data_IF_795404033452
#
_entry.id   IF_795404033452
#
_cell.length_a   1.000
_cell.length_b   1.000
_cell.length_c   1.000
_cell.angle_alpha   90.00
_cell.angle_beta   90.00
_cell.angle_gamma   90.00
#
_symmetry.space_group_name_H-M   'P 1'
#
loop_
_entity.id
_entity.type
_entity.pdbx_description
1 polymer ?
#
# COMPACT_ATOMS: atom_id res chain seq x y z
N UNK A 1 2.91 -19.40 25.20
CA UNK A 1 2.10 -20.36 24.36
C UNK A 1 2.33 -19.44 23.47
N UNK A 2 3.48 -19.79 22.42
CA UNK A 2 3.83 -19.28 21.34
C UNK A 2 2.63 -19.24 20.00
N UNK A 3 2.10 -17.51 20.27
CA UNK A 3 0.90 -17.72 18.93
C UNK A 3 1.85 -17.74 17.54
N UNK A 4 1.24 -19.07 16.96
CA UNK A 4 1.44 -19.63 15.37
C UNK A 4 1.45 -18.01 14.41
N UNK A 5 2.43 -17.43 14.10
CA UNK A 5 2.58 -16.66 12.88
C UNK A 5 1.28 -16.77 12.14
N UNK A 6 0.50 -15.87 12.08
CA UNK A 6 -0.79 -16.22 10.53
C UNK A 6 -0.28 -15.57 9.27
N UNK A 7 -0.50 -16.50 8.46
CA UNK A 7 0.69 -16.21 7.38
C UNK A 7 0.03 -15.11 6.28
N UNK A 8 -1.29 -14.42 6.77
CA UNK A 8 -1.53 -13.19 6.45
C UNK A 8 -1.05 -12.02 6.85
N UNK A 9 -0.57 -11.05 5.31
CA UNK A 9 0.08 -9.59 5.59
C UNK A 9 -0.83 -8.78 6.62
N UNK A 10 0.09 -7.96 7.63
CA UNK A 10 -0.95 -7.07 8.35
C UNK A 10 -1.37 -5.98 7.76
N UNK A 11 0.10 -5.61 6.19
CA UNK A 11 0.15 -4.06 5.98
C UNK A 11 0.14 -4.64 4.28
N UNK A 12 -0.51 -3.96 3.02
CA UNK A 12 -0.16 -4.16 1.93
C UNK A 12 0.16 -2.44 1.26
N UNK A 13 1.30 -2.60 0.81
CA UNK A 13 1.34 -1.00 -0.01
C UNK A 13 1.46 -1.46 -1.53
N UNK A 14 0.78 -1.00 -2.80
CA UNK A 14 0.67 -1.35 -3.81
C UNK A 14 1.20 -0.13 -4.81
N UNK A 15 2.23 -0.34 -5.54
CA UNK A 15 2.13 1.10 -6.17
C UNK A 15 2.62 0.77 -8.09
N UNK A 16 2.74 1.86 -8.89
CA UNK A 16 3.02 1.30 -10.08
C UNK A 16 4.49 1.49 -10.31
N UNK A 17 5.28 0.77 -11.23
CA UNK A 17 6.22 0.83 -11.44
C UNK A 17 6.24 2.17 -12.52
N UNK A 18 6.84 3.69 -12.01
CA UNK A 18 6.56 4.52 -12.88
C UNK A 18 8.18 4.94 -13.66
N UNK A 19 8.41 5.27 -14.59
CA UNK A 19 10.04 5.84 -15.08
C UNK A 19 10.80 6.55 -14.49
N UNK A 20 9.90 7.65 -13.68
CA UNK A 20 11.22 8.27 -12.50
C UNK A 20 11.88 6.81 -11.35
N UNK A 21 11.40 5.89 -11.60
CA UNK A 21 11.59 5.32 -10.21
C UNK A 21 12.32 3.91 -10.35
N UNK A 22 12.49 4.17 -12.02
CA UNK A 22 13.16 3.57 -12.63
C UNK A 22 14.86 3.57 -12.34
N UNK A 23 15.89 2.49 -12.92
CA UNK A 23 16.89 2.48 -13.19
C UNK A 23 17.21 2.47 -14.53
N UNK A 24 18.62 2.75 -14.98
CA UNK A 24 18.93 2.63 -16.22
C UNK A 24 18.85 1.59 -17.44
N UNK A 25 18.11 0.71 -16.79
CA UNK A 25 17.53 -1.07 -17.28
C UNK A 25 16.51 -0.68 -17.33
N UNK A 26 15.17 0.39 -16.93
CA UNK A 26 14.19 0.28 -17.10
C UNK A 26 13.06 -0.53 -15.87
N UNK A 27 13.77 -0.73 -15.10
CA UNK A 27 13.47 -1.71 -13.71
C UNK A 27 13.67 -0.60 -12.76
N UNK A 28 12.86 -1.19 -11.84
CA UNK A 28 12.80 -0.32 -10.31
C UNK A 28 13.99 -0.15 -9.77
N UNK A 29 14.47 1.19 -9.50
CA UNK A 29 15.80 1.11 -8.38
C UNK A 29 15.47 0.57 -7.67
N UNK A 30 16.68 -0.20 -6.98
CA UNK A 30 16.57 -1.23 -5.54
C UNK A 30 16.37 -0.21 -4.69
N UNK A 31 17.08 1.05 -4.42
CA UNK A 31 16.78 1.87 -3.40
C UNK A 31 15.37 2.17 -3.11
N UNK A 32 14.42 2.31 -4.20
CA UNK A 32 12.90 2.83 -4.29
C UNK A 32 12.63 1.43 -3.50
N UNK A 33 12.61 0.47 -4.05
CA UNK A 33 11.99 -1.05 -3.63
C UNK A 33 12.35 -0.98 -2.33
N UNK A 34 13.51 -0.83 -1.37
CA UNK A 34 14.26 -0.92 0.14
C UNK A 34 12.98 -0.26 0.60
N UNK A 35 13.25 1.17 0.28
CA UNK A 35 11.98 2.35 0.63
C UNK A 35 10.65 2.03 0.56
N UNK A 36 10.05 1.46 -0.02
CA UNK A 36 8.67 0.64 0.39
C UNK A 36 8.58 -0.50 0.92
N UNK A 37 9.76 -1.42 0.88
CA UNK A 37 9.44 -2.66 1.92
C UNK A 37 10.04 -2.01 3.32
N UNK A 38 10.60 -1.23 4.16
CA UNK A 38 10.94 0.05 5.35
C UNK A 38 9.70 0.34 5.67
N UNK A 39 8.89 0.82 4.47
CA UNK A 39 7.30 1.96 4.72
C UNK A 39 6.61 0.58 5.20
N UNK A 40 6.32 -0.29 4.81
CA UNK A 40 5.33 -1.54 4.85
C UNK A 40 5.92 -1.80 6.19
N UNK A 41 7.47 -2.15 6.32
CA UNK A 41 8.08 -2.79 8.34
C UNK A 41 7.39 -1.63 8.89
N UNK A 42 7.68 -0.43 9.07
CA UNK A 42 7.77 0.47 10.13
C UNK A 42 5.77 0.45 10.45
N UNK A 43 4.86 0.96 8.90
CA UNK A 43 3.71 0.64 8.99
C UNK A 43 3.27 -0.42 10.12
N UNK A 44 3.32 -2.17 9.63
CA UNK A 44 2.96 -3.07 10.34
C UNK A 44 3.10 -3.19 12.18
N UNK A 45 4.72 -3.21 12.13
CA UNK A 45 5.44 -2.43 13.81
C UNK A 45 4.11 -1.25 14.52
N UNK A 46 3.80 -0.26 13.86
CA UNK A 46 3.57 0.70 14.16
C UNK A 46 1.64 0.13 14.77
N UNK A 47 0.94 -0.16 13.53
CA UNK A 47 -0.28 -1.02 14.12
C UNK A 47 -0.37 -1.91 15.47
N UNK A 48 0.50 -2.26 15.16
CA UNK A 48 0.99 -3.88 15.97
C UNK A 48 0.91 -3.18 17.81
N UNK A 49 2.42 -2.11 17.88
CA UNK A 49 2.61 -1.78 18.91
C UNK A 49 1.96 -0.53 19.32
N UNK A 50 1.27 0.15 18.50
CA UNK A 50 0.89 1.59 19.13
C UNK A 50 1.80 2.57 19.69
N UNK A 51 2.98 2.23 19.31
CA UNK A 51 4.19 3.15 19.57
C UNK A 51 5.35 3.56 18.07
N UNK A 52 5.87 4.80 18.61
CA UNK A 52 6.98 5.35 17.69
C UNK A 52 7.98 4.13 17.64
N UNK A 53 8.05 3.67 16.17
CA UNK A 53 9.39 2.95 15.64
C UNK A 53 10.28 3.21 15.36
N UNK A 54 11.78 2.97 15.62
CA UNK A 54 13.04 3.24 14.71
C UNK A 54 13.03 1.42 14.44
N UNK A 55 13.47 1.80 12.66
CA UNK A 55 14.62 0.80 11.96
C UNK A 55 15.60 0.72 12.65
N UNK A 56 15.67 -0.54 13.17
CA UNK A 56 16.96 -0.96 13.61
C UNK A 56 18.58 -1.57 12.85
N UNK A 57 17.52 -2.30 12.19
CA UNK A 57 18.31 -3.65 11.44
C UNK A 57 17.57 -3.65 9.93
N UNK A 58 17.99 -4.08 9.10
CA UNK A 58 17.77 -5.02 8.02
C UNK A 58 18.63 -6.28 7.49
N UNK A 59 18.28 -7.75 7.42
CA UNK A 59 19.26 -8.35 6.92
C UNK A 59 19.22 -8.20 5.82
N UNK A 60 20.15 -9.13 5.31
CA UNK A 60 20.52 -9.34 3.63
C UNK A 60 19.26 -9.53 3.03
N UNK A 61 19.36 -8.44 2.00
CA UNK A 61 18.28 -8.79 0.63
C UNK A 61 18.99 -8.69 -0.49
N UNK A 62 18.23 -9.79 -1.54
CA UNK A 62 18.47 -10.56 -2.48
C UNK A 62 17.76 -10.28 -3.49
N UNK A 63 18.10 -9.45 -4.24
CA UNK A 63 16.70 -9.55 -5.02
C UNK A 63 16.64 -10.61 -6.33
N UNK A 64 15.78 -10.64 -6.44
CA UNK A 64 15.73 -12.70 -7.51
C UNK A 64 15.30 -12.23 -8.97
N UNK A 65 14.72 -11.10 -8.84
CA UNK A 65 13.64 -10.62 -10.18
C UNK A 65 13.32 -9.54 -10.02
N UNK A 66 13.47 -8.66 -11.62
CA UNK A 66 13.51 -7.12 -11.80
C UNK A 66 12.04 -6.72 -11.70
N UNK A 67 11.29 -5.63 -11.23
CA UNK A 67 10.00 -4.95 -11.61
C UNK A 67 9.98 -4.05 -12.34
N UNK A 68 9.54 -4.09 -13.82
CA UNK A 68 9.50 -3.55 -14.83
C UNK A 68 8.96 -2.11 -15.03
N UNK A 69 9.38 -1.37 -15.92
CA UNK A 69 8.11 -0.03 -15.94
C UNK A 69 6.87 -0.42 -16.44
N UNK A 70 5.98 0.02 -16.01
CA UNK A 70 4.25 -0.06 -16.31
C UNK A 70 3.98 -1.59 -15.63
N UNK A 71 4.88 -2.13 -14.50
CA UNK A 71 4.34 -3.01 -13.63
C UNK A 71 3.63 -2.57 -12.29
N UNK A 72 2.69 -3.27 -11.48
CA UNK A 72 2.47 -3.14 -10.67
C UNK A 72 3.28 -3.83 -9.33
N UNK A 73 4.05 -3.04 -8.17
CA UNK A 73 4.57 -3.37 -7.10
C UNK A 73 3.96 -3.81 -5.86
N UNK A 74 3.83 -5.15 -5.43
CA UNK A 74 3.26 -4.83 -4.45
C UNK A 74 4.00 -5.14 -2.87
N UNK A 75 4.10 -4.09 -2.18
CA UNK A 75 5.41 -5.04 -0.59
C UNK A 75 4.38 -5.17 0.39
N UNK A 76 4.37 -6.34 0.57
CA UNK A 76 3.50 -6.87 1.86
C UNK A 76 4.36 -7.21 3.05
N UNK A 77 4.18 -7.24 4.29
CA UNK A 77 4.71 -7.04 5.70
C UNK A 77 4.18 -8.33 6.51
N UNK A 78 4.75 -8.89 7.34
CA UNK A 78 4.36 -9.93 8.50
C UNK A 78 4.99 -9.98 9.46
N UNK A 79 4.20 -9.72 10.79
CA UNK A 79 5.16 -9.96 11.92
C UNK A 79 5.88 -11.25 12.31
N UNK A 80 6.65 -11.55 12.21
CA UNK A 80 7.77 -12.82 12.26
C UNK A 80 8.42 -13.39 13.66
N UNK A 81 8.31 -12.28 14.38
CA UNK A 81 8.62 -12.18 15.71
C UNK A 81 8.93 -10.84 16.97
N UNK A 82 8.34 -11.21 17.92
CA UNK A 82 7.79 -9.93 18.66
C UNK A 82 9.10 -10.09 20.03
N UNK A 83 9.90 -9.56 20.42
CA UNK A 83 10.45 -9.13 21.62
C UNK A 83 10.09 -8.19 22.72
N UNK A 84 10.53 -8.05 23.74
CA UNK A 84 10.64 -6.75 25.03
C UNK A 84 9.97 -5.43 24.54
N UNK A 85 11.42 -5.19 22.95
CA UNK A 85 10.66 -3.47 22.79
C UNK A 85 11.40 -4.05 21.06
N UNK A 86 11.50 -5.10 20.53
CA UNK A 86 11.76 -4.78 19.18
C UNK A 86 10.74 -6.52 18.60
N UNK A 87 10.52 -5.98 17.44
CA UNK A 87 9.80 -6.85 16.29
C UNK A 87 10.77 -6.89 15.23
N UNK A 88 10.63 -8.19 14.45
CA UNK A 88 11.36 -8.62 13.16
C UNK A 88 9.74 -8.93 12.36
N UNK A 89 9.74 -8.14 10.99
CA UNK A 89 9.17 -7.84 9.70
C UNK A 89 9.35 -8.51 8.63
N UNK A 90 8.91 -9.90 8.48
CA UNK A 90 9.06 -10.39 7.05
C UNK A 90 8.28 -9.47 6.43
N UNK A 91 9.32 -8.57 5.12
CA UNK A 91 8.63 -8.19 3.51
C UNK A 91 8.85 -8.88 2.40
N UNK A 92 7.87 -9.34 1.71
CA UNK A 92 7.68 -9.52 0.26
C UNK A 92 7.47 -8.31 -0.44
N UNK A 93 8.38 -8.36 -1.79
CA UNK A 93 8.12 -7.54 -2.54
C UNK A 93 7.69 -8.79 -3.90
N UNK A 94 6.76 -7.74 -4.49
CA UNK A 94 6.41 -9.31 -5.80
C UNK A 94 5.89 -8.29 -6.92
N UNK A 95 6.08 -8.06 -8.31
CA UNK A 95 5.92 -7.71 -9.10
C UNK A 95 4.83 -8.36 -9.65
N UNK A 96 3.96 -7.30 -10.47
CA UNK A 96 2.72 -8.04 -11.24
C UNK A 96 2.27 -7.64 -12.82
N UNK A 97 2.61 -8.14 -13.80
CA UNK A 97 2.11 -7.70 -14.80
C UNK A 97 0.31 -6.95 -15.19
N UNK A 98 -0.03 -5.97 -15.26
CA UNK A 98 -1.42 -5.61 -15.48
C UNK A 98 -1.83 -6.59 -16.19
N UNK A 99 -1.89 -6.69 -17.40
CA UNK A 99 -2.68 -7.43 -18.29
C UNK A 99 -2.63 -8.94 -17.75
N UNK A 100 -1.55 -9.45 -17.72
CA UNK A 100 -1.55 -11.12 -17.91
C UNK A 100 -1.53 -11.13 -16.46
N UNK A 101 -1.78 -10.99 -15.50
CA UNK A 101 -1.74 -10.76 -14.03
C UNK A 101 -0.93 -11.90 -13.21
N UNK A 102 0.47 -12.28 -14.07
CA UNK A 102 1.57 -12.85 -14.01
C UNK A 102 2.15 -12.25 -12.39
N UNK A 103 2.52 -12.77 -11.56
CA UNK A 103 3.05 -12.53 -10.18
C UNK A 103 4.82 -13.29 -10.46
N UNK A 104 5.73 -12.16 -10.19
CA UNK A 104 6.75 -13.21 -9.32
C UNK A 104 7.24 -12.58 -8.42
N UNK A 105 8.01 -12.71 -7.91
CA UNK A 105 8.65 -12.43 -6.56
C UNK A 105 10.12 -11.69 -6.46
N UNK A 106 10.46 -10.09 -6.50
CA UNK A 106 11.19 -9.75 -6.85
C UNK A 106 12.61 -9.82 -5.54
N UNK A 107 11.62 -9.60 -4.41
CA UNK A 107 12.85 -9.69 -3.27
C UNK A 107 12.13 -10.08 -1.66
N UNK A 108 12.59 -10.79 -1.02
CA UNK A 108 12.20 -10.87 0.92
C UNK A 108 13.27 -10.51 1.34
N UNK A 109 13.00 -9.95 2.47
CA UNK A 109 13.89 -8.80 3.49
C UNK A 109 13.44 -9.49 5.09
N UNK A 110 13.73 -9.50 5.88
CA UNK A 110 13.37 -9.02 7.49
C UNK A 110 14.14 -7.65 8.03
N UNK A 111 13.23 -6.70 8.32
CA UNK A 111 13.24 -5.43 9.09
C UNK A 111 13.06 -5.79 10.50
N UNK A 112 14.23 -5.02 11.59
CA UNK A 112 13.92 -5.50 12.51
C UNK A 112 13.79 -4.19 13.10
N UNK A 113 12.64 -3.76 13.57
CA UNK A 113 12.08 -2.66 14.22
C UNK A 113 11.63 -2.35 15.91
N UNK A 114 12.52 -1.26 16.79
CA UNK A 114 12.82 -0.62 18.28
C UNK A 114 11.50 -0.08 18.30
N UNK A 115 10.62 -0.26 19.58
CA UNK A 115 9.46 0.86 20.25
C UNK A 115 10.34 1.84 20.88
N UNK A 116 10.43 2.87 20.56
CA UNK A 116 10.91 3.79 21.43
C UNK A 116 10.12 5.02 22.20
N UNK A 117 10.25 5.13 23.05
CA UNK A 117 9.59 6.45 23.83
C UNK A 117 10.14 8.00 23.73
N UNK A 118 11.55 8.03 23.81
CA UNK A 118 12.85 8.68 23.38
C UNK A 118 14.16 8.81 23.44
N UNK A 119 14.80 9.23 23.18
CA UNK A 119 16.39 8.43 22.59
C UNK A 119 16.90 7.19 23.67
N UNK A 120 17.17 6.54 23.37
CA UNK A 120 17.31 5.19 24.54
C UNK A 120 16.46 4.73 25.55
N UNK A 121 15.34 5.11 25.22
CA UNK A 121 13.73 4.74 26.26
C UNK A 121 13.16 3.58 25.33
N UNK A 122 13.30 2.05 26.03
CA UNK A 122 12.78 1.24 24.72
C UNK A 122 11.18 1.08 25.33
N UNK A 123 9.90 0.67 24.56
CA UNK A 123 8.87 0.52 25.44
C UNK A 123 8.12 -0.99 25.13
N UNK A 124 8.06 -1.59 25.71
CA UNK A 124 7.57 -2.72 25.59
C UNK A 124 6.38 -3.11 24.94
N UNK A 125 6.69 -4.09 24.09
CA UNK A 125 5.82 -4.84 23.13
C UNK A 125 4.16 -5.69 23.65
N UNK A 126 3.36 -5.69 22.89
CA UNK A 126 2.25 -6.51 23.33
C UNK A 126 2.07 -7.48 22.58
N UNK A 127 1.54 -9.32 23.16
CA UNK A 127 1.96 -10.10 22.49
C UNK A 127 1.54 -10.34 20.99
N UNK A 128 2.06 -10.67 19.89
CA UNK A 128 1.15 -10.93 18.34
C UNK A 128 -0.11 -11.83 18.65
N UNK A 129 -1.35 -10.60 18.01
CA UNK A 129 -2.96 -10.88 17.99
C UNK A 129 -2.72 -11.59 16.37
N UNK A 130 -3.22 -12.71 15.92
CA UNK A 130 -3.74 -13.33 14.57
C UNK A 130 -4.18 -12.00 13.85
N UNK A 131 -3.73 -11.39 12.92
CA UNK A 131 -4.88 -10.51 12.27
C UNK A 131 -6.15 -11.30 11.27
N UNK A 132 -6.98 -10.18 11.51
CA UNK A 132 -8.40 -10.80 10.17
C UNK A 132 -8.06 -11.58 8.88
N UNK A 133 -8.63 -12.64 8.50
CA UNK A 133 -8.79 -12.89 7.09
C UNK A 133 -9.14 -11.50 6.06
N UNK A 134 -8.31 -11.62 5.28
CA UNK A 134 -8.69 -10.16 4.16
C UNK A 134 -10.42 -10.40 3.35
N UNK A 135 -10.89 -9.42 3.31
CA UNK A 135 -12.28 -9.39 2.84
C UNK A 135 -12.08 -9.76 0.87
N UNK A 136 -12.75 -11.04 0.71
CA UNK A 136 -12.74 -11.47 -0.52
C UNK A 136 -13.45 -9.84 -1.66
N UNK A 137 -12.69 -9.50 -2.44
CA UNK A 137 -13.02 -8.52 -3.39
C UNK A 137 -12.90 -7.27 -3.39
N UNK A 138 -11.86 -7.45 -2.41
CA UNK A 138 -11.97 -6.04 -1.73
C UNK A 138 -10.22 -5.80 -1.59
N UNK A 139 -9.85 -4.42 -2.65
CA UNK A 139 -8.23 -4.41 -2.54
C UNK A 139 -7.74 -3.26 -1.59
N UNK A 140 -6.90 -3.23 -0.24
CA UNK A 140 -6.74 -2.69 0.77
C UNK A 140 -5.77 -2.30 0.17
N UNK A 141 -4.74 -0.70 0.20
CA UNK A 141 -3.60 -0.45 0.26
C UNK A 141 -3.20 0.71 1.39
N UNK A 142 -2.31 0.52 1.96
CA UNK A 142 -1.97 1.31 3.18
C UNK A 142 -0.79 2.35 2.73
N UNK A 143 -0.55 3.66 3.00
CA UNK A 143 0.53 4.61 2.88
C UNK A 143 0.39 5.37 3.73
N UNK A 144 1.90 6.03 3.84
CA UNK A 144 2.34 6.92 5.42
C UNK A 144 2.27 8.42 4.49
N UNK A 145 1.16 8.98 5.26
CA UNK A 145 1.62 10.44 4.97
C UNK A 145 2.82 11.18 5.66
N UNK A 146 3.76 11.68 5.05
CA UNK A 146 4.93 12.38 5.02
C UNK A 146 5.26 13.91 4.96
N UNK A 147 5.50 14.54 5.58
CA UNK A 147 5.26 16.37 5.61
C UNK A 147 5.82 16.73 4.44
N UNK A 148 6.81 16.20 3.71
CA UNK A 148 6.43 16.59 1.94
C UNK A 148 5.31 16.67 0.99
N UNK A 149 4.30 15.38 1.42
CA UNK A 149 2.72 15.35 1.04
C UNK A 149 1.55 16.09 1.64
N UNK A 150 2.20 17.52 2.74
CA UNK A 150 1.35 18.35 3.01
C UNK A 150 1.16 19.65 2.65
N UNK A 151 0.42 20.56 2.89
CA UNK A 151 -0.11 21.76 2.62
C UNK A 151 0.54 22.85 3.82
N UNK A 152 0.37 23.85 3.72
CA UNK A 152 0.96 24.63 4.63
C UNK A 152 0.04 24.52 6.16
N UNK A 153 -1.25 23.75 6.16
CA UNK A 153 -1.43 23.38 7.34
C UNK A 153 -1.34 22.13 8.40
N UNK A 154 -0.11 21.62 7.19
CA UNK A 154 0.30 20.49 7.85
C UNK A 154 -0.42 19.07 7.39
N UNK A 155 -1.78 19.35 7.02
CA UNK A 155 -2.51 18.35 6.47
C UNK A 155 -2.23 17.85 4.87
N UNK A 156 -2.45 16.45 4.60
CA UNK A 156 -2.49 16.09 2.99
C UNK A 156 -3.25 17.27 2.28
N UNK A 157 -1.85 17.17 1.21
CA UNK A 157 -2.77 17.86 0.06
C UNK A 157 -3.69 17.21 -0.94
N UNK A 158 -5.00 17.79 -0.65
CA UNK A 158 -5.90 17.80 -1.38
C UNK A 158 -5.45 16.57 -3.20
N UNK A 159 -4.56 17.16 -3.85
CA UNK A 159 -4.58 17.00 -5.31
C UNK A 159 -3.49 15.42 -5.00
N UNK A 160 -2.58 15.08 -3.62
CA UNK A 160 -1.94 13.65 -3.35
C UNK A 160 -3.19 12.95 -2.77
N UNK A 161 -4.27 13.26 -2.06
CA UNK A 161 -5.38 12.57 -1.74
C UNK A 161 -5.95 11.99 -2.77
N UNK A 162 -5.94 12.72 -4.31
CA UNK A 162 -7.04 12.28 -5.04
C UNK A 162 -6.04 11.29 -5.76
N UNK A 163 -4.53 11.92 -6.13
CA UNK A 163 -4.30 11.25 -6.52
C UNK A 163 -3.82 9.59 -5.87
N UNK A 164 -3.53 9.17 -4.66
CA UNK A 164 -3.90 8.11 -4.12
C UNK A 164 -4.94 7.34 -4.30
N UNK A 165 -6.66 8.03 -4.52
CA UNK A 165 -7.58 7.41 -4.59
C UNK A 165 -7.41 6.99 -5.91
N UNK A 166 -7.45 7.86 -6.94
CA UNK A 166 -7.14 6.94 -8.55
C UNK A 166 -6.25 6.17 -8.72
N UNK A 167 -4.95 6.06 -8.21
CA UNK A 167 -4.18 4.99 -8.06
C UNK A 167 -4.55 3.33 -7.52
N UNK A 168 -5.05 3.75 -6.72
CA UNK A 168 -6.14 2.59 -6.03
C UNK A 168 -7.39 2.11 -6.73
N UNK A 169 -8.07 2.78 -7.32
CA UNK A 169 -9.41 2.75 -8.33
C UNK A 169 -8.48 2.28 -9.79
N UNK A 170 -7.64 2.72 -10.22
CA UNK A 170 -6.53 1.89 -11.38
C UNK A 170 -6.14 0.29 -11.50
N UNK A 171 -5.61 0.49 -9.79
CA UNK A 171 -4.58 -0.73 -9.57
C UNK A 171 -6.14 -1.73 -9.16
N UNK A 172 -7.19 -1.69 -8.60
CA UNK A 172 -8.34 -2.04 -8.72
C UNK A 172 -9.21 -2.98 -10.03
N UNK A 173 -9.42 -1.66 -10.69
CA UNK A 173 -10.00 -2.25 -11.94
C UNK A 173 -9.16 -3.01 -12.88
N UNK A 174 -8.12 -2.63 -12.93
CA UNK A 174 -7.01 -3.31 -13.85
C UNK A 174 -6.74 -4.54 -13.67
N UNK A 175 -6.81 -4.83 -12.21
CA UNK A 175 -6.63 -6.31 -11.69
C UNK A 175 -8.18 -7.10 -11.87
N UNK A 176 -8.54 -6.66 -11.93
CA UNK A 176 -10.51 -7.14 -12.37
C UNK A 176 -10.52 -7.34 -13.56
N UNK A 177 -10.17 -6.56 -14.49
CA UNK A 177 -10.68 -6.41 -15.95
C UNK A 177 -9.41 -6.95 -16.62
N UNK A 178 -8.19 -7.26 -16.32
CA UNK A 178 -7.02 -7.66 -16.78
C UNK A 178 -6.45 -7.27 -18.47
N UNK A 179 -7.36 -5.69 -18.39
CA UNK A 179 -7.08 -4.85 -19.65
C UNK A 179 -6.66 -3.71 -19.48
N UNK A 180 -5.68 -2.96 -20.30
CA UNK A 180 -5.34 -1.94 -20.22
C UNK A 180 -6.33 -0.73 -19.89
N UNK A 181 -6.49 -0.29 -18.45
CA UNK A 181 -7.32 0.69 -18.06
C UNK A 181 -6.75 2.03 -17.88
N UNK A 182 -7.53 3.20 -18.36
CA UNK A 182 -8.11 4.46 -18.37
C UNK A 182 -8.57 5.11 -17.31
N UNK A 183 -8.64 6.14 -16.19
CA UNK A 183 -9.39 6.65 -15.75
C UNK A 183 -10.41 8.23 -17.01
N UNK A 184 -11.46 7.53 -16.71
CA UNK A 184 -12.40 8.30 -17.76
C UNK A 184 -13.05 9.51 -17.13
N UNK A 185 -13.35 8.73 -15.52
CA UNK A 185 -14.08 10.22 -14.85
C UNK A 185 -14.08 9.94 -13.18
N UNK A 186 -14.06 10.88 -12.26
CA UNK A 186 -14.24 10.41 -10.87
C UNK A 186 -15.69 11.66 -10.59
N UNK A 187 -16.62 10.70 -9.77
CA UNK A 187 -17.77 11.22 -8.85
C UNK A 187 -17.38 12.20 -8.17
N UNK A 188 -18.37 13.32 -7.79
CA UNK A 188 -18.37 13.80 -6.39
C UNK A 188 -17.09 13.71 -5.16
N UNK A 189 -16.19 14.26 -4.93
CA UNK A 189 -15.32 13.69 -3.57
C UNK A 189 -15.35 14.56 -2.84
N UNK A 190 -16.08 14.24 -1.70
CA UNK A 190 -15.92 15.41 -0.10
C UNK A 190 -14.72 15.12 0.35
N UNK A 191 -14.36 15.60 0.91
CA UNK A 191 -13.04 15.06 2.52
C UNK A 191 -13.86 15.75 3.34
N UNK A 192 -14.16 15.23 4.59
CA UNK A 192 -14.87 15.09 5.51
C UNK A 192 -14.03 15.33 6.97
N UNK A 193 -12.91 14.85 6.61
CA UNK A 193 -12.03 15.13 7.94
C UNK A 193 -10.58 15.34 6.82
N UNK A 194 -9.49 16.24 7.88
CA UNK A 194 -8.10 16.60 7.23
C UNK A 194 -7.38 15.22 8.13
N UNK A 195 -6.66 15.21 7.19
CA UNK A 195 -5.26 13.79 7.41
C UNK A 195 -4.08 14.73 7.47
N UNK A 196 -3.43 14.24 9.01
CA UNK A 196 -1.96 15.26 9.46
C UNK A 196 -1.17 14.26 8.79
N UNK A 197 0.59 14.63 8.75
CA UNK A 197 1.76 14.27 8.26
C UNK A 197 1.90 13.47 9.87
N UNK A 198 2.02 11.98 9.70
CA UNK A 198 2.34 10.89 10.50
C UNK A 198 1.17 10.36 11.01
N UNK A 199 -0.01 10.51 10.22
CA UNK A 199 -1.13 9.40 10.44
C UNK A 199 -0.82 8.24 8.98
N UNK A 200 -1.44 7.25 8.93
CA UNK A 200 -1.64 6.28 7.83
C UNK A 200 -2.96 6.28 7.15
N UNK A 201 -2.70 6.31 5.71
CA UNK A 201 -3.59 6.27 5.44
C UNK A 201 -4.06 4.70 4.78
N UNK A 202 -5.53 4.52 5.03
CA UNK A 202 -5.88 3.26 4.02
C UNK A 202 -6.89 3.73 2.81
N UNK A 203 -6.68 2.92 1.92
CA UNK A 203 -7.45 2.86 0.52
C UNK A 203 -7.72 1.71 0.51
N UNK A 204 -9.43 1.74 0.41
CA UNK A 204 -10.23 0.60 0.03
C UNK A 204 -11.00 0.37 -0.98
N UNK A 205 -10.36 -0.44 -1.68
CA UNK A 205 -11.28 -0.01 -3.05
C UNK A 205 -12.50 -1.27 -3.09
N UNK A 206 -13.65 -1.12 -3.96
CA UNK A 206 -14.57 -2.52 -4.29
C UNK A 206 -14.74 -1.99 -5.85
N UNK A 207 -15.37 -3.40 -6.51
CA UNK A 207 -15.73 -2.98 -7.63
C UNK A 207 -17.17 -3.35 -7.58
N UNK A 208 -17.79 -1.71 -7.83
CA UNK A 208 -19.22 -1.42 -7.78
C UNK A 208 -19.93 -1.70 -9.18
N UNK A 209 -19.24 -1.76 -9.75
CA UNK A 209 -20.21 -2.23 -11.11
C UNK A 209 -18.93 -2.46 -12.69
N UNK A 210 -19.46 -3.10 -13.10
CA UNK A 210 -18.85 -3.42 -14.76
C UNK A 210 -19.96 -3.26 -16.08
N UNK A 211 -19.61 -2.02 -17.01
CA UNK A 211 -19.84 -2.26 -18.09
C UNK A 211 -19.49 -3.58 -19.05
N UNK A 212 -19.85 -2.86 -20.30
CA UNK A 212 -18.90 -3.85 -21.63
C UNK A 212 -17.41 -3.35 -21.59
N UNK A 213 -17.33 -2.00 -21.68
CA UNK A 213 -15.96 -1.59 -21.41
C UNK A 213 -15.32 -0.70 -20.63
N UNK A 214 -16.42 -0.61 -19.14
CA UNK A 214 -15.53 0.37 -17.98
C UNK A 214 -15.94 -0.08 -16.66
N UNK A 215 -15.31 0.04 -15.90
CA UNK A 215 -15.39 -0.64 -14.34
C UNK A 215 -15.45 0.82 -13.58
N UNK A 216 -16.85 0.45 -12.65
CA UNK A 216 -17.12 1.49 -11.96
C UNK A 216 -16.31 0.81 -10.28
N UNK A 217 -15.28 1.69 -9.84
CA UNK A 217 -14.29 1.55 -8.51
C UNK A 217 -14.82 2.02 -7.37
N UNK A 218 -15.60 1.93 -6.56
CA UNK A 218 -15.85 2.98 -5.20
C UNK A 218 -14.51 2.96 -4.21
N UNK A 219 -13.94 3.67 -4.09
CA UNK A 219 -12.64 3.99 -3.45
C UNK A 219 -12.79 5.07 -1.89
N UNK A 220 -12.66 4.34 -0.91
CA UNK A 220 -12.90 4.93 0.59
C UNK A 220 -11.28 4.95 1.03
N UNK A 221 -11.12 6.50 1.38
CA UNK A 221 -9.99 6.88 1.79
C UNK A 221 -10.26 7.36 3.73
N UNK A 222 -9.37 6.02 4.21
CA UNK A 222 -9.42 6.02 5.18
C UNK A 222 -8.10 6.73 6.25
N UNK A 223 -8.19 7.54 7.23
CA UNK A 223 -6.73 8.13 8.01
C UNK A 223 -6.83 7.33 9.14
N UNK A 224 -5.75 7.00 9.79
CA UNK A 224 -4.97 6.43 10.89
C UNK A 224 -4.51 7.05 11.76
N UNK A 225 -4.53 7.38 13.33
CA UNK A 225 -3.71 7.57 13.77
C UNK A 225 -2.77 6.76 14.28
N UNK A 226 -1.25 6.66 14.09
CA UNK A 226 -0.94 5.06 14.62
C UNK A 226 -0.50 4.96 15.76
N UNK A 227 -0.81 5.95 16.43
CA UNK A 227 0.00 5.77 18.39
C UNK A 227 -1.37 5.06 19.22
N UNK A 228 -3.00 6.20 18.34
CA UNK A 228 -3.81 5.80 19.46
C UNK A 228 -4.75 4.94 18.70
N UNK A 229 -4.67 4.54 17.23
CA UNK A 229 -5.42 3.59 16.91
C UNK A 229 -6.92 4.18 16.05
N UNK A 230 -6.92 5.64 16.74
CA UNK A 230 -8.02 6.25 16.22
C UNK A 230 -7.91 6.67 14.65
N UNK A 231 -9.19 5.74 14.24
CA UNK A 231 -9.48 5.77 12.82
C UNK A 231 -10.79 6.01 11.82
N UNK A 232 -11.16 6.80 11.07
CA UNK A 232 -11.78 8.20 10.37
C UNK A 232 -11.83 7.92 9.00
N UNK A 233 -13.04 7.61 8.24
CA UNK A 233 -12.99 7.80 6.91
C UNK A 233 -12.79 9.48 6.65
N UNK A 234 -12.14 9.88 5.80
CA UNK A 234 -11.51 11.16 5.00
C UNK A 234 -12.40 11.27 3.97
N UNK A 235 -12.36 10.37 2.67
CA UNK A 235 -13.20 10.78 1.65
C UNK A 235 -13.45 9.53 1.43
N UNK A 236 -14.21 9.30 0.49
CA UNK A 236 -14.73 8.45 -0.49
C UNK A 236 -15.55 8.99 -1.85
N UNK A 237 -15.80 8.23 -3.17
CA UNK A 237 -15.65 8.04 -4.58
C UNK A 237 -15.85 7.44 -5.28
N UNK A 238 -16.83 7.30 -6.27
CA UNK A 238 -16.28 6.35 -7.77
C UNK A 238 -15.88 6.81 -8.70
N UNK A 239 -14.76 6.32 -9.09
CA UNK A 239 -14.05 6.18 -10.14
C UNK A 239 -14.78 5.39 -11.50
N UNK A 240 -14.56 5.82 -12.49
CA UNK A 240 -15.10 4.55 -14.11
C UNK A 240 -13.69 4.84 -14.92
N UNK A 241 -13.49 3.66 -14.82
CA UNK A 241 -12.28 3.27 -15.61
C UNK A 241 -12.82 2.62 -17.12
N UNK A 242 -11.65 2.92 -17.79
CA UNK A 242 -12.73 2.76 -19.50
C UNK A 242 -11.16 1.77 -20.14
N UNK A 243 -11.49 0.55 -20.28
CA UNK A 243 -10.80 -0.42 -21.19
C UNK A 243 -10.51 0.29 -22.13
N UNK A 244 -9.06 0.35 -22.49
CA UNK A 244 -8.40 0.72 -23.74
C UNK A 244 -8.03 0.24 -25.03
N UNK A 245 -7.91 -0.37 -26.11
CA UNK A 245 -6.97 -0.97 -26.84
C UNK A 245 -5.69 -0.02 -27.66
N UNK A 246 -4.76 -0.33 -28.15
CA UNK A 246 -3.51 -0.06 -28.94
C UNK A 246 -4.22 1.16 -29.56
N UNK A 247 -5.33 1.58 -30.32
CA UNK A 247 -5.56 2.58 -30.56
C UNK A 247 -5.70 3.86 -29.68
N UNK A 248 -6.04 3.52 -28.43
CA UNK A 248 -6.59 4.50 -27.49
C UNK A 248 -7.92 4.63 -27.35
N UNK A 249 -8.99 3.59 -27.84
CA UNK A 249 -10.58 3.96 -28.15
C UNK A 249 -10.82 2.88 -26.92
N UNK A 250 -12.05 3.10 -26.54
CA UNK A 250 -12.84 2.21 -25.78
C UNK A 250 -12.97 0.73 -26.32
N UNK A 251 -12.64 -0.92 -25.63
CA UNK A 251 -12.79 -2.03 -26.33
C UNK A 251 -13.42 -2.90 -24.97
N UNK A 252 -13.82 -3.85 -25.63
CA UNK A 252 -14.55 -4.53 -24.71
C UNK A 252 -13.78 -5.30 -23.31
N UNK A 253 -14.02 -5.35 -22.46
CA UNK A 253 -13.38 -5.84 -21.27
C UNK A 253 -13.51 -7.54 -21.13
N UNK A 254 -12.32 -8.15 -21.31
CA UNK A 254 -11.98 -9.86 -21.29
C UNK A 254 -13.24 -10.44 -20.71
N UNK A 255 -14.05 -11.38 -21.14
CA UNK A 255 -14.45 -12.22 -20.27
C UNK A 255 -13.80 -13.13 -19.44
#
# INVERSE_FOLDING_TARGET
MTSTPTDEPIVRLIDMVFPGDTNHHGTLFGGVALAHMDKVAFLAASLHGRAPFVTAASQRIDFAAPARAGEMVEASGRIVRVGTSSLDVEITLVAEAPVSGERRLCTRGVFTLVAVKAPGTRLPLPPLTAAPPPEPGVLRMAEMVFPPQTNHYGTLYGGDALKMMGKAAFIAATRHARAVMVMAASDRIDFTSPIRAGEMVELVSRIRMQGRSSVAVGVELWAENLLTGERRQSAAATFTMVAVGPDGRSTPIPG
#
